data_IF_733908322187
#
_entry.id   IF_733908322187
#
_cell.length_a   1.000
_cell.length_b   1.000
_cell.length_c   1.000
_cell.angle_alpha   90.00
_cell.angle_beta   90.00
_cell.angle_gamma   90.00
#
_symmetry.space_group_name_H-M   'P 1'
#
loop_
_entity.id
_entity.type
_entity.pdbx_description
1 polymer ?
#
# COMPACT_ATOMS: atom_id res chain seq x y z
N UNK A 1 -11.33 -1.67 -18.40
CA UNK A 1 -11.05 0.33 -18.53
C UNK A 1 -11.20 0.59 -19.80
N UNK A 2 -11.62 2.01 -20.25
CA UNK A 2 -11.83 2.31 -21.95
C UNK A 2 -10.48 2.69 -22.76
N UNK A 3 -10.63 2.02 -23.51
CA UNK A 3 -9.24 2.21 -24.78
C UNK A 3 -9.10 3.35 -24.88
N UNK A 4 -7.54 3.79 -24.98
CA UNK A 4 -7.20 5.25 -25.10
C UNK A 4 -7.75 5.88 -26.24
N UNK A 5 -8.53 7.40 -26.00
CA UNK A 5 -8.28 7.60 -27.65
C UNK A 5 -7.61 7.41 -28.61
N UNK A 6 -8.23 7.41 -29.82
CA UNK A 6 -7.67 7.14 -30.92
C UNK A 6 -6.51 7.84 -31.54
N UNK A 7 -6.35 8.88 -30.93
CA UNK A 7 -5.66 10.19 -31.28
C UNK A 7 -4.34 9.75 -30.37
N UNK A 8 -4.36 8.43 -28.96
CA UNK A 8 -3.17 8.30 -28.62
C UNK A 8 -2.76 7.32 -28.64
N UNK A 9 -3.70 6.36 -29.11
CA UNK A 9 -3.03 4.83 -30.16
C UNK A 9 -2.37 5.25 -31.27
N UNK A 10 -2.70 6.33 -31.62
CA UNK A 10 -1.94 6.86 -32.94
C UNK A 10 -0.45 7.44 -32.81
N UNK A 11 -0.60 8.10 -31.43
CA UNK A 11 0.39 8.77 -30.92
C UNK A 11 2.03 8.08 -30.52
N UNK A 12 1.45 6.19 -30.72
CA UNK A 12 2.04 5.39 -30.04
C UNK A 12 3.12 4.63 -30.90
N UNK A 13 4.59 4.18 -31.02
CA UNK A 13 5.84 4.24 -31.58
C UNK A 13 5.07 2.15 -31.88
N UNK A 14 5.72 2.01 -33.44
CA UNK A 14 5.31 0.43 -33.38
C UNK A 14 5.74 -0.61 -32.53
N UNK A 15 4.63 -1.36 -31.73
CA UNK A 15 4.69 -2.62 -30.99
C UNK A 15 6.18 -3.27 -30.87
N UNK A 16 7.12 -3.46 -30.35
CA UNK A 16 8.27 -4.26 -30.73
C UNK A 16 7.97 -5.51 -29.12
N UNK A 17 7.14 -6.60 -29.69
CA UNK A 17 7.01 -7.93 -28.75
C UNK A 17 8.46 -8.98 -28.75
N UNK A 18 9.06 -8.45 -29.39
CA UNK A 18 10.64 -9.22 -29.83
C UNK A 18 11.45 -9.01 -28.55
N UNK A 19 11.52 -7.67 -28.59
CA UNK A 19 12.70 -7.27 -27.66
C UNK A 19 12.21 -6.15 -27.04
N UNK A 20 11.14 -5.69 -26.03
CA UNK A 20 11.14 -4.54 -25.27
C UNK A 20 11.60 -4.16 -24.58
N UNK A 21 11.69 -2.81 -24.38
CA UNK A 21 12.63 -1.83 -23.69
C UNK A 21 11.92 -1.98 -22.46
N UNK A 22 12.59 -3.07 -21.13
CA UNK A 22 12.50 -3.21 -19.84
C UNK A 22 12.98 -2.58 -19.18
N UNK A 23 12.07 -2.23 -17.43
CA UNK A 23 12.72 -1.40 -16.11
C UNK A 23 13.93 -2.82 -15.66
N UNK A 24 14.25 -3.81 -16.27
CA UNK A 24 15.44 -5.01 -15.88
C UNK A 24 15.05 -4.89 -14.10
N UNK A 25 15.70 -6.04 -13.43
CA UNK A 25 15.80 -6.23 -11.98
C UNK A 25 15.44 -6.03 -10.87
N UNK A 26 15.62 -4.70 -10.82
CA UNK A 26 15.89 -3.36 -9.79
C UNK A 26 14.27 -3.90 -8.87
N UNK A 27 13.16 -3.72 -9.71
CA UNK A 27 11.92 -3.79 -8.58
C UNK A 27 11.84 -5.42 -7.77
N UNK A 28 12.00 -6.39 -8.39
CA UNK A 28 12.33 -7.86 -7.97
C UNK A 28 13.52 -7.58 -6.32
N UNK A 29 14.81 -7.20 -7.19
CA UNK A 29 16.01 -7.28 -6.05
C UNK A 29 15.50 -6.14 -4.91
N UNK A 30 14.71 -5.25 -4.88
CA UNK A 30 14.05 -4.29 -4.04
C UNK A 30 13.04 -4.92 -2.83
N UNK A 31 12.23 -5.53 -3.85
CA UNK A 31 11.10 -6.00 -2.76
C UNK A 31 11.34 -6.95 -2.55
N UNK A 32 12.15 -8.45 -2.73
CA UNK A 32 13.23 -9.39 -1.78
C UNK A 32 13.75 -8.67 -1.04
N UNK A 33 14.85 -7.67 -0.77
CA UNK A 33 15.54 -7.37 0.19
C UNK A 33 14.95 -6.87 1.40
N UNK A 34 13.72 -6.11 1.01
CA UNK A 34 12.79 -5.55 1.91
C UNK A 34 11.77 -6.75 2.55
N UNK A 35 11.53 -7.58 1.99
CA UNK A 35 10.76 -8.48 2.39
C UNK A 35 11.93 -9.83 3.32
N UNK A 36 12.84 -9.78 3.33
CA UNK A 36 13.59 -10.78 3.95
C UNK A 36 14.22 -9.71 5.15
N UNK A 37 14.38 -8.52 5.07
CA UNK A 37 14.54 -7.48 6.22
C UNK A 37 13.48 -7.37 7.19
N UNK A 38 11.99 -6.98 6.60
CA UNK A 38 11.26 -6.97 7.67
C UNK A 38 11.17 -8.65 8.13
N UNK A 39 10.80 -9.31 7.50
CA UNK A 39 10.70 -10.74 7.92
C UNK A 39 11.17 -10.57 9.29
N UNK A 40 13.02 -10.90 9.43
CA UNK A 40 13.82 -10.89 10.25
C UNK A 40 13.63 -9.13 11.50
N UNK A 41 12.79 -8.13 11.69
CA UNK A 41 12.71 -7.23 12.24
C UNK A 41 11.52 -7.87 13.12
N UNK A 42 10.54 -8.48 12.18
CA UNK A 42 9.29 -8.90 12.86
C UNK A 42 9.55 -10.45 13.65
N UNK A 43 10.06 -10.99 13.60
CA UNK A 43 11.15 -11.96 14.32
C UNK A 43 11.74 -12.16 15.74
N UNK A 44 12.46 -10.90 15.52
CA UNK A 44 12.84 -9.77 16.71
C UNK A 44 12.13 -9.67 17.34
N UNK A 45 11.01 -8.90 16.64
CA UNK A 45 9.84 -8.02 17.66
C UNK A 45 8.75 -9.43 18.71
N UNK A 46 8.81 -10.10 17.50
CA UNK A 46 7.97 -11.34 18.06
C UNK A 46 8.56 -11.81 19.54
N UNK A 47 9.87 -12.43 18.95
CA UNK A 47 10.72 -12.94 20.14
C UNK A 47 11.16 -12.03 21.58
N UNK A 48 10.86 -10.65 21.05
CA UNK A 48 11.40 -9.71 22.52
C UNK A 48 10.31 -9.69 22.93
N UNK A 49 8.71 -9.32 22.07
CA UNK A 49 7.54 -9.36 23.24
C UNK A 49 7.19 -10.66 23.87
N UNK A 50 7.52 -12.12 23.14
CA UNK A 50 7.20 -12.98 24.22
C UNK A 50 7.91 -13.62 25.16
N UNK A 51 9.50 -13.13 24.94
CA UNK A 51 10.43 -13.57 25.89
C UNK A 51 11.20 -12.38 26.61
N UNK A 52 11.13 -11.55 26.35
CA UNK A 52 12.43 -10.33 26.99
C UNK A 52 10.73 -9.60 27.45
N UNK A 53 9.89 -9.26 27.08
CA UNK A 53 9.05 -8.05 27.60
C UNK A 53 7.79 -8.74 28.05
N UNK A 54 7.62 -10.11 27.84
CA UNK A 54 6.42 -10.93 27.99
C UNK A 54 4.91 -10.20 28.12
N UNK A 55 4.91 -9.26 26.94
CA UNK A 55 4.11 -8.46 26.55
C UNK A 55 3.62 -8.94 25.20
N UNK A 56 2.70 -9.55 24.98
CA UNK A 56 2.30 -9.95 23.31
C UNK A 56 0.58 -8.81 23.55
N UNK A 57 0.54 -8.23 22.95
CA UNK A 57 -0.55 -7.52 22.41
C UNK A 57 -1.52 -7.54 21.30
N UNK A 58 -2.86 -7.32 20.59
CA UNK A 58 -3.29 -7.16 20.00
C UNK A 58 -2.62 -6.51 18.19
N UNK A 59 -2.13 -5.58 18.61
CA UNK A 59 -0.43 -5.11 17.85
C UNK A 59 -0.02 -5.64 17.41
N UNK A 60 0.79 -7.04 18.32
CA UNK A 60 1.78 -7.94 17.54
C UNK A 60 0.98 -8.91 16.88
N UNK A 61 -0.22 -9.28 17.10
CA UNK A 61 -1.38 -10.18 16.08
C UNK A 61 -1.66 -9.23 14.74
N UNK A 62 -1.99 -7.92 15.27
CA UNK A 62 -2.53 -7.28 13.92
C UNK A 62 -1.04 -7.14 12.95
N UNK A 63 -0.10 -6.53 13.47
CA UNK A 63 1.51 -6.48 12.32
C UNK A 63 1.49 -7.77 11.73
N UNK A 64 1.39 -9.18 12.42
CA UNK A 64 1.73 -10.42 11.82
C UNK A 64 0.92 -10.75 10.70
N UNK A 65 -0.46 -10.81 10.83
CA UNK A 65 -1.38 -10.67 10.17
C UNK A 65 -1.27 -9.71 8.60
N UNK A 66 -0.73 -8.34 8.92
CA UNK A 66 -0.65 -7.72 8.10
C UNK A 66 0.84 -8.12 7.14
N UNK A 67 1.72 -8.74 7.73
CA UNK A 67 2.85 -9.31 7.03
C UNK A 67 2.29 -10.13 5.79
N UNK A 68 1.27 -11.17 6.02
CA UNK A 68 1.22 -12.01 4.70
C UNK A 68 0.66 -11.56 3.74
N UNK A 69 -0.38 -10.72 3.81
CA UNK A 69 -0.99 -9.67 2.41
C UNK A 69 0.03 -8.93 1.79
N UNK A 70 1.01 -8.65 2.58
CA UNK A 70 2.05 -7.46 2.02
C UNK A 70 2.97 -8.27 1.33
N UNK A 71 3.55 -9.62 1.75
CA UNK A 71 4.56 -10.83 0.98
C UNK A 71 3.69 -10.77 -0.07
N UNK A 72 2.64 -10.97 -0.14
CA UNK A 72 1.08 -11.52 -1.66
C UNK A 72 1.78 -10.43 -2.38
N UNK A 73 1.22 -9.76 -1.70
CA UNK A 73 1.40 -8.13 -3.01
C UNK A 73 2.76 -8.55 -3.53
N UNK A 74 3.98 -8.53 -2.59
CA UNK A 74 4.90 -8.53 -3.11
C UNK A 74 5.54 -9.49 -4.46
N UNK A 75 4.90 -11.03 -3.96
CA UNK A 75 4.56 -11.98 -5.20
C UNK A 75 4.14 -11.75 -5.91
N UNK A 76 2.87 -11.38 -5.68
CA UNK A 76 1.99 -10.47 -6.99
C UNK A 76 2.83 -10.04 -8.21
N UNK A 77 3.35 -8.76 -7.37
CA UNK A 77 4.32 -7.89 -7.86
C UNK A 77 5.11 -8.31 -9.01
N UNK A 78 6.62 -9.20 -8.28
CA UNK A 78 7.00 -9.82 -8.89
C UNK A 78 6.53 -10.65 -10.48
N UNK A 79 5.91 -11.46 -10.03
CA UNK A 79 4.65 -12.23 -10.83
C UNK A 79 4.20 -11.42 -11.83
N UNK A 80 4.31 -10.29 -11.77
CA UNK A 80 3.48 -9.08 -12.78
C UNK A 80 4.50 -8.50 -13.52
N UNK A 81 5.43 -7.99 -12.75
CA UNK A 81 6.64 -7.84 -14.11
C UNK A 81 7.54 -8.74 -14.51
N UNK A 82 7.53 -10.25 -14.13
CA UNK A 82 8.26 -10.84 -15.44
C UNK A 82 7.19 -11.87 -16.25
N UNK A 83 5.97 -12.21 -15.63
CA UNK A 83 5.24 -12.58 -16.71
C UNK A 83 4.04 -12.15 -17.13
N UNK A 84 3.76 -11.04 -16.79
CA UNK A 84 2.21 -9.90 -17.22
C UNK A 84 2.72 -8.91 -18.41
N UNK A 85 3.99 -8.74 -18.43
CA UNK A 85 4.47 -7.29 -18.89
C UNK A 85 4.03 -6.00 -17.92
N UNK A 86 3.92 -5.95 -17.08
CA UNK A 86 4.51 -4.58 -15.86
C UNK A 86 5.60 -4.36 -16.14
N UNK A 87 6.90 -4.53 -16.90
CA UNK A 87 7.78 -3.51 -17.25
C UNK A 87 7.95 -3.31 -18.05
N UNK A 88 7.44 -3.57 -18.78
CA UNK A 88 7.48 -2.74 -20.98
C UNK A 88 6.48 -1.74 -20.60
N UNK A 89 6.57 -1.06 -21.64
CA UNK A 89 5.40 -0.20 -22.22
C UNK A 89 4.12 -0.71 -22.61
N UNK A 90 3.08 0.02 -22.41
CA UNK A 90 1.60 -0.35 -22.81
C UNK A 90 1.46 -1.18 -24.51
N UNK A 91 2.43 -0.10 -25.05
CA UNK A 91 2.28 -0.53 -26.58
C UNK A 91 2.98 -1.79 -26.87
N UNK A 92 3.65 -2.19 -26.19
CA UNK A 92 4.71 -3.41 -26.24
C UNK A 92 4.38 -5.16 -25.70
N UNK A 93 3.10 -4.50 -24.60
CA UNK A 93 2.33 -5.57 -24.24
C UNK A 93 1.46 -6.30 -25.32
N UNK A 94 1.41 -7.78 -25.35
CA UNK A 94 0.65 -8.89 -26.08
C UNK A 94 -0.81 -9.22 -25.60
N UNK A 95 -2.10 -8.16 -26.76
CA UNK A 95 -3.00 -8.69 -26.13
C UNK A 95 -3.78 -9.89 -25.11
N UNK A 96 -2.71 -10.78 -25.22
CA UNK A 96 -3.24 -11.85 -24.75
C UNK A 96 -3.21 -11.86 -23.06
N UNK A 97 -1.71 -11.14 -22.69
CA UNK A 97 -1.63 -10.77 -21.46
C UNK A 97 -2.37 -9.76 -20.58
N UNK A 98 -3.21 -8.89 -21.55
CA UNK A 98 -4.21 -7.70 -21.14
C UNK A 98 -4.95 -7.77 -19.32
N UNK A 99 -5.40 -9.20 -19.95
CA UNK A 99 -6.61 -9.69 -19.05
C UNK A 99 -5.46 -10.09 -18.07
N UNK A 100 -5.20 -11.40 -17.65
CA UNK A 100 -4.53 -11.13 -16.55
C UNK A 100 -3.71 -10.14 -15.92
N UNK A 101 -3.15 -10.04 -16.57
CA UNK A 101 -2.30 -8.45 -16.13
C UNK A 101 -3.25 -7.43 -14.83
N UNK A 102 -4.40 -7.20 -15.70
CA UNK A 102 -5.80 -6.40 -14.98
C UNK A 102 -6.09 -7.04 -14.21
N UNK A 103 -6.64 -8.41 -14.09
CA UNK A 103 -6.82 -9.22 -12.58
C UNK A 103 -5.54 -9.23 -11.68
N UNK A 104 -4.21 -8.66 -11.96
CA UNK A 104 -3.22 -9.22 -11.18
C UNK A 104 -3.11 -7.53 -10.60
N UNK A 105 -3.73 -6.91 -11.28
CA UNK A 105 -3.87 -5.37 -10.64
C UNK A 105 -4.98 -4.92 -9.97
N UNK A 106 -5.47 -5.46 -9.75
CA UNK A 106 -7.30 -6.18 -8.88
C UNK A 106 -6.88 -6.44 -7.34
N UNK A 107 -6.02 -7.89 -7.93
CA UNK A 107 -5.82 -8.44 -6.60
C UNK A 107 -4.20 -7.71 -5.94
N UNK A 108 -3.39 -7.10 -6.04
CA UNK A 108 -2.48 -6.16 -5.83
C UNK A 108 -3.00 -5.02 -5.21
N UNK A 109 -4.35 -4.33 -5.51
CA UNK A 109 -4.82 -3.02 -4.85
C UNK A 109 -5.47 -3.26 -3.43
N UNK A 110 -6.09 -4.28 -4.04
CA UNK A 110 -7.06 -5.47 -2.85
C UNK A 110 -6.08 -5.71 -1.77
N UNK A 111 -4.76 -6.39 -1.83
CA UNK A 111 -3.48 -7.10 -1.03
C UNK A 111 -3.14 -5.47 -0.30
N UNK A 112 -3.03 -4.24 -0.99
CA UNK A 112 -2.47 -3.21 -0.67
C UNK A 112 -3.26 -2.66 0.59
N UNK A 113 -4.74 -2.60 -0.20
CA UNK A 113 -5.51 -2.24 1.20
C UNK A 113 -5.84 -2.79 2.34
N UNK A 114 -5.86 -4.14 2.33
CA UNK A 114 -5.91 -5.15 3.54
C UNK A 114 -5.02 -4.74 3.99
N UNK A 115 -3.59 -4.50 3.83
CA UNK A 115 -2.41 -4.59 4.62
C UNK A 115 -2.13 -3.24 4.95
N UNK A 116 -2.52 -2.21 4.44
CA UNK A 116 -2.15 -1.28 4.90
C UNK A 116 -3.31 -0.60 6.60
N UNK A 117 -4.47 -1.46 6.25
CA UNK A 117 -5.38 -1.23 7.14
C UNK A 117 -4.92 -1.60 8.54
N UNK A 118 -4.63 -3.28 8.37
CA UNK A 118 -4.04 -3.72 9.47
C UNK A 118 -2.90 -3.23 9.95
N UNK A 119 -2.09 -2.60 9.16
CA UNK A 119 -0.73 -2.33 9.58
C UNK A 119 -1.26 -0.96 10.53
N UNK A 120 -2.55 0.02 10.00
CA UNK A 120 -2.94 1.21 11.07
C UNK A 120 -3.01 0.53 11.90
N UNK A 121 -4.37 -0.39 12.19
CA UNK A 121 -4.75 -1.13 13.31
C UNK A 121 -3.97 -1.51 14.24
N UNK A 122 -2.56 -2.28 13.96
CA UNK A 122 -1.62 -2.49 14.59
C UNK A 122 -1.45 -1.12 15.65
N UNK A 123 -0.98 -0.17 14.83
CA UNK A 123 -0.58 0.93 15.68
C UNK A 123 -1.38 1.83 15.95
N UNK A 124 -2.65 2.08 15.74
CA UNK A 124 -3.87 2.38 16.70
C UNK A 124 -4.23 1.55 17.92
N UNK A 125 -3.95 -0.09 18.00
CA UNK A 125 -3.82 -0.65 18.53
C UNK A 125 -2.79 -0.67 19.88
N UNK A 126 -1.58 -0.67 19.30
CA UNK A 126 -0.59 0.03 20.26
C UNK A 126 -0.79 0.91 21.36
N UNK A 127 -1.40 2.32 20.18
CA UNK A 127 -1.22 4.00 20.99
C UNK A 127 -2.61 3.26 22.03
N UNK A 128 -3.56 2.92 21.97
CA UNK A 128 -4.82 2.70 22.91
C UNK A 128 -4.70 2.03 24.08
N UNK A 129 -3.33 0.63 24.02
CA UNK A 129 -2.76 -0.10 24.74
C UNK A 129 -2.12 1.55 25.66
N UNK A 130 -1.53 1.91 24.95
CA UNK A 130 -0.58 3.21 25.86
C UNK A 130 -1.66 4.09 26.78
N UNK A 131 -2.68 4.95 25.88
CA UNK A 131 -3.42 5.51 26.43
C UNK A 131 -4.74 5.55 27.36
N UNK A 132 -5.30 4.19 27.27
CA UNK A 132 -6.61 4.17 27.31
C UNK A 132 -6.71 4.03 29.01
N UNK A 133 -5.39 3.94 29.60
CA UNK A 133 -5.61 3.90 31.54
C UNK A 133 -5.18 5.50 31.98
N UNK A 134 -4.65 6.57 30.84
CA UNK A 134 -4.17 7.57 31.18
C UNK A 134 -4.91 8.94 31.21
N UNK A 135 -5.51 8.60 29.90
CA UNK A 135 -6.18 10.14 29.03
C UNK A 135 -7.48 9.34 28.36
N UNK A 136 -8.54 10.19 29.39
CA UNK A 136 -9.95 10.04 28.83
C UNK A 136 -10.66 10.54 26.94
N UNK A 137 -9.21 11.38 26.59
CA UNK A 137 -9.52 12.30 25.61
C UNK A 137 -8.82 11.94 24.82
N UNK A 138 -7.78 11.25 24.85
CA UNK A 138 -6.76 10.73 23.59
C UNK A 138 -7.13 8.90 23.36
N UNK A 139 -8.02 8.27 24.20
CA UNK A 139 -8.63 7.47 24.19
C UNK A 139 -9.59 7.11 23.13
N UNK A 140 -10.66 8.30 23.08
CA UNK A 140 -11.58 8.75 22.14
C UNK A 140 -11.22 9.01 20.99
N UNK A 141 -10.35 9.63 20.74
CA UNK A 141 -9.47 10.07 19.81
C UNK A 141 -9.35 8.96 18.57
N UNK A 142 -8.43 7.92 19.33
CA UNK A 142 -7.75 6.76 19.07
C UNK A 142 -8.76 6.10 18.53
N UNK A 143 -9.78 5.93 19.06
CA UNK A 143 -10.85 4.87 18.83
C UNK A 143 -11.23 5.75 17.49
N UNK A 144 -11.63 6.71 17.58
CA UNK A 144 -12.52 7.43 16.74
C UNK A 144 -11.70 6.98 15.22
N UNK A 145 -10.55 7.78 15.17
CA UNK A 145 -9.25 7.34 13.97
C UNK A 145 -9.45 5.68 13.81
N UNK A 146 -9.77 4.59 14.83
CA UNK A 146 -9.75 3.26 14.36
C UNK A 146 -11.12 2.83 13.37
N UNK A 147 -12.01 3.42 14.16
CA UNK A 147 -13.45 3.36 13.57
C UNK A 147 -13.24 3.71 12.56
N UNK A 148 -12.80 5.01 12.15
CA UNK A 148 -12.45 5.61 10.44
C UNK A 148 -11.84 5.10 9.36
N UNK A 149 -10.60 4.38 10.28
CA UNK A 149 -9.92 3.65 9.24
C UNK A 149 -10.66 1.87 9.21
N UNK A 150 -11.21 1.65 9.83
CA UNK A 150 -12.02 0.25 9.65
C UNK A 150 -13.21 0.62 8.42
N UNK A 151 -14.12 1.81 8.71
CA UNK A 151 -14.93 2.25 7.72
C UNK A 151 -14.60 2.57 6.42
N UNK A 152 -13.66 3.43 6.13
CA UNK A 152 -13.14 3.87 4.72
C UNK A 152 -12.23 2.67 3.95
N UNK A 153 -11.56 1.80 5.35
CA UNK A 153 -11.17 0.94 4.58
C UNK A 153 -12.19 -0.35 4.09
N UNK A 154 -12.98 -0.80 4.54
CA UNK A 154 -14.36 -1.58 4.28
C UNK A 154 -14.63 -0.75 2.66
N UNK A 155 -14.92 0.57 2.66
CA UNK A 155 -15.99 1.10 1.53
C UNK A 155 -14.78 0.96 0.56
N UNK A 156 -13.31 1.22 0.62
CA UNK A 156 -12.80 1.56 -0.35
C UNK A 156 -12.28 -0.32 -0.89
N UNK A 157 -12.18 -1.04 -0.23
CA UNK A 157 -12.02 -2.47 -0.61
C UNK A 157 -13.47 -2.71 -1.50
N UNK A 158 -14.49 -2.55 -1.00
CA UNK A 158 -15.77 -2.78 -1.73
C UNK A 158 -15.58 -2.20 -2.97
N UNK A 159 -15.07 -1.05 -2.80
CA UNK A 159 -15.29 0.09 -4.34
C UNK A 159 -14.18 -0.71 -5.30
N UNK A 160 -13.39 -1.14 -4.78
CA UNK A 160 -11.86 -1.34 -5.51
C UNK A 160 -12.62 -2.76 -6.41
N UNK A 161 -13.27 -3.71 -5.52
CA UNK A 161 -13.75 -4.75 -6.04
C UNK A 161 -15.07 -4.79 -7.09
N UNK A 162 -15.52 -3.98 -6.65
CA UNK A 162 -17.27 -3.91 -7.26
C UNK A 162 -16.97 -2.37 -8.67
N UNK A 163 -15.67 -2.30 -8.75
CA UNK A 163 -15.87 -1.17 -9.54
C UNK A 163 -16.66 -1.17 -11.00
N UNK A 164 -16.90 -2.14 -11.25
CA UNK A 164 -17.71 -2.69 -12.81
C UNK A 164 -18.56 -3.29 -12.31
N UNK A 165 -19.59 -3.29 -13.10
CA UNK A 165 -20.30 -4.03 -13.29
C UNK A 165 -21.25 -4.67 -14.27
N UNK A 166 -20.82 -6.24 -14.68
CA UNK A 166 -20.10 -7.10 -13.93
C UNK A 166 -18.76 -6.95 -13.71
N UNK A 167 -18.20 -7.68 -12.57
CA UNK A 167 -16.61 -7.11 -11.73
C UNK A 167 -16.00 -7.69 -13.14
N UNK A 168 -16.07 -8.41 -14.34
CA UNK A 168 -15.40 -9.08 -15.60
C UNK A 168 -15.10 -8.08 -16.67
N UNK A 169 -16.12 -7.03 -16.30
CA UNK A 169 -15.87 -5.46 -17.65
C UNK A 169 -14.47 -4.70 -16.87
N UNK A 170 -14.07 -5.03 -16.04
CA UNK A 170 -12.48 -4.19 -15.33
C UNK A 170 -11.41 -5.13 -16.26
N UNK A 171 -11.14 -6.56 -16.41
CA UNK A 171 -10.59 -6.88 -17.25
C UNK A 171 -10.25 -7.56 -18.48
N UNK A 172 -11.63 -7.17 -19.17
CA UNK A 172 -12.71 -7.67 -20.44
C UNK A 172 -12.12 -6.63 -21.44
N UNK A 173 -11.23 -6.32 -22.57
CA UNK A 173 -11.47 -5.54 -23.67
C UNK A 173 -12.53 -5.52 -24.48
N UNK A 174 -13.28 -4.34 -24.70
CA UNK A 174 -14.57 -4.01 -25.31
C UNK A 174 -14.70 -2.35 -26.03
N UNK A 175 -15.16 -2.53 -27.16
CA UNK A 175 -14.84 -1.03 -27.80
C UNK A 175 -16.34 -0.46 -27.56
N UNK A 176 -17.70 -1.10 -26.54
CA UNK A 176 -19.11 -0.65 -26.08
C UNK A 176 -18.79 -0.26 -24.64
N UNK A 177 -19.68 0.80 -24.28
CA UNK A 177 -19.20 1.38 -23.22
C UNK A 177 -19.72 0.21 -21.90
N UNK A 178 -18.82 0.40 -20.99
CA UNK A 178 -18.78 -0.62 -20.02
C UNK A 178 -19.62 0.36 -18.75
N UNK A 179 -20.45 -0.49 -17.74
CA UNK A 179 -20.60 -0.14 -16.30
C UNK A 179 -19.30 0.32 -15.45
N UNK A 180 -18.38 1.16 -15.82
CA UNK A 180 -17.29 1.07 -14.87
C UNK A 180 -17.35 2.70 -14.08
N UNK A 181 -17.07 2.95 -12.30
CA UNK A 181 -16.65 3.82 -11.92
C UNK A 181 -15.56 4.44 -12.76
N UNK A 182 -15.26 5.77 -12.17
CA UNK A 182 -13.38 6.54 -12.65
C UNK A 182 -12.39 6.06 -11.85
N UNK A 183 -11.92 5.00 -12.09
CA UNK A 183 -10.48 3.85 -11.64
C UNK A 183 -9.76 5.33 -11.02
N UNK A 184 -9.46 5.93 -12.20
CA UNK A 184 -8.80 7.14 -11.17
C UNK A 184 -9.08 8.27 -10.35
N UNK A 185 -10.35 8.67 -10.05
CA UNK A 185 -10.88 9.70 -9.30
C UNK A 185 -10.76 8.44 -7.72
N UNK A 186 -11.27 6.99 -8.43
CA UNK A 186 -10.97 6.08 -6.70
C UNK A 186 -9.44 6.21 -6.32
N UNK A 187 -8.87 5.96 -6.99
CA UNK A 187 -7.09 5.56 -6.61
C UNK A 187 -6.82 6.82 -5.97
N UNK A 188 -7.11 7.71 -6.55
CA UNK A 188 -6.44 9.22 -6.18
C UNK A 188 -7.28 9.71 -4.63
N UNK A 189 -8.44 9.41 -4.51
CA UNK A 189 -9.30 9.56 -3.06
C UNK A 189 -8.99 8.99 -2.26
N UNK A 190 -8.72 7.31 -2.51
CA UNK A 190 -8.17 6.36 -1.58
C UNK A 190 -6.92 6.53 -1.38
N UNK A 191 -6.01 6.86 -2.28
CA UNK A 191 -4.38 7.36 -1.97
C UNK A 191 -4.19 8.39 -0.97
N UNK A 192 -4.96 9.14 -1.10
CA UNK A 192 -4.97 10.30 -0.36
C UNK A 192 -5.29 10.37 1.00
N UNK A 193 -6.63 9.53 1.03
CA UNK A 193 -7.05 9.14 2.14
C UNK A 193 -6.10 8.46 3.31
N UNK A 194 -5.65 7.51 2.60
CA UNK A 194 -4.54 6.46 3.14
C UNK A 194 -3.58 7.22 3.45
N UNK A 195 -2.86 8.52 2.73
CA UNK A 195 -1.94 8.97 3.24
C UNK A 195 -2.24 10.23 4.40
N UNK A 196 -3.18 11.01 4.09
CA UNK A 196 -3.57 11.54 5.63
C UNK A 196 -3.75 10.86 6.87
N UNK A 197 -4.34 9.61 6.36
CA UNK A 197 -4.79 8.98 8.26
C UNK A 197 -3.34 8.29 8.34
N UNK A 198 -2.32 8.19 7.63
CA UNK A 198 -1.19 7.64 8.24
C UNK A 198 -0.32 9.06 8.79
N UNK A 199 -0.70 9.84 8.39
CA UNK A 199 -0.18 11.30 9.32
C UNK A 199 -0.56 11.33 10.53
N UNK A 200 -2.11 11.72 10.49
CA UNK A 200 -2.52 11.75 11.94
C UNK A 200 -2.24 10.68 12.85
N UNK A 201 -2.06 9.28 12.01
CA UNK A 201 -1.60 8.37 13.32
C UNK A 201 -0.21 9.04 13.91
N UNK A 202 0.82 8.78 13.17
CA UNK A 202 1.77 8.99 13.53
C UNK A 202 2.20 10.34 14.33
N UNK A 203 1.39 11.41 14.10
CA UNK A 203 1.23 12.95 14.50
C UNK A 203 1.13 12.90 16.26
N UNK A 204 -0.17 11.75 16.68
CA UNK A 204 -0.55 11.56 17.81
C UNK A 204 0.31 11.23 18.94
N UNK A 205 0.85 10.08 19.17
CA UNK A 205 2.15 9.52 20.15
C UNK A 205 3.35 11.25 20.34
N UNK A 206 3.07 12.34 19.68
CA UNK A 206 4.15 13.58 19.30
C UNK A 206 3.85 14.03 20.08
N UNK A 207 2.41 14.25 20.60
CA UNK A 207 1.42 14.93 21.32
C UNK A 207 1.70 14.76 22.39
N UNK A 208 1.75 12.98 22.71
CA UNK A 208 1.72 12.55 24.28
C UNK A 208 2.74 12.60 24.93
N UNK A 209 4.52 12.21 23.78
CA UNK A 209 5.87 12.19 24.44
C UNK A 209 5.82 13.50 24.90
N UNK A 210 5.56 14.89 24.42
CA UNK A 210 5.81 16.07 25.08
C UNK A 210 5.38 16.36 25.90
N UNK A 211 3.81 15.35 26.54
CA UNK A 211 3.64 16.04 27.64
C UNK A 211 4.21 15.17 28.67
N UNK A 212 4.86 13.78 28.45
CA UNK A 212 5.61 13.08 29.93
C UNK A 212 6.71 13.08 29.69
N UNK A 213 6.80 13.37 31.23
CA UNK A 213 8.27 13.46 32.00
C UNK A 213 9.33 11.83 31.62
N UNK A 214 9.09 11.32 30.29
CA UNK A 214 10.43 10.21 30.76
C UNK A 214 11.78 10.13 30.87
N UNK A 215 12.42 9.43 30.86
CA UNK A 215 14.14 9.10 31.21
C UNK A 215 14.55 8.93 29.86
N UNK A 216 15.84 9.99 29.75
CA UNK A 216 16.09 10.36 27.97
C UNK A 216 16.45 9.21 26.74
N UNK A 217 16.71 8.27 27.97
CA UNK A 217 16.79 6.75 26.74
C UNK A 217 15.15 6.47 26.42
N UNK A 218 14.41 6.35 26.84
CA UNK A 218 13.23 5.88 26.30
C UNK A 218 12.63 7.10 25.42
N UNK A 219 13.12 8.64 25.58
CA UNK A 219 12.58 9.42 24.24
C UNK A 219 13.28 8.89 23.15
N UNK A 220 14.70 8.92 23.01
CA UNK A 220 15.88 8.03 22.39
C UNK A 220 14.62 7.13 21.54
N UNK A 221 14.26 5.97 22.03
CA UNK A 221 13.36 4.93 21.47
C UNK A 221 11.90 5.52 20.73
N UNK A 222 11.47 6.64 21.31
CA UNK A 222 10.45 6.96 21.18
C UNK A 222 10.90 8.01 19.46
N UNK A 223 11.47 9.08 19.53
CA UNK A 223 11.82 9.67 18.36
C UNK A 223 12.32 8.78 17.41
N UNK A 224 12.84 7.58 17.66
CA UNK A 224 13.28 6.51 16.67
C UNK A 224 12.01 6.08 15.55
N UNK A 225 10.89 5.46 16.60
CA UNK A 225 10.29 5.26 16.43
C UNK A 225 8.79 6.48 15.49
N UNK A 226 8.97 7.13 15.86
CA UNK A 226 8.80 8.65 14.83
C UNK A 226 9.20 8.82 13.71
N UNK A 227 10.57 8.89 13.85
CA UNK A 227 11.17 9.42 12.47
C UNK A 227 10.90 8.09 11.52
N UNK A 228 10.52 6.27 12.25
CA UNK A 228 10.47 5.55 10.90
C UNK A 228 9.14 5.58 10.61
N UNK A 229 7.85 6.00 11.18
CA UNK A 229 6.43 6.43 11.01
C UNK A 229 6.51 7.69 10.42
N UNK A 230 7.19 8.63 10.04
CA UNK A 230 7.06 10.00 9.05
C UNK A 230 7.89 9.29 7.78
N UNK A 231 9.03 8.56 7.85
CA UNK A 231 9.17 7.74 6.09
C UNK A 231 8.13 7.13 5.96
N UNK A 232 7.39 6.04 6.49
CA UNK A 232 6.27 5.73 6.32
C UNK A 232 5.55 6.62 5.80
N UNK A 233 4.72 7.90 6.36
CA UNK A 233 4.21 8.61 5.54
C UNK A 233 4.54 9.02 4.43
N UNK A 234 6.21 9.41 3.84
CA UNK A 234 6.79 10.10 3.07
C UNK A 234 6.78 9.17 1.99
N UNK A 235 6.93 7.77 2.04
CA UNK A 235 6.82 6.72 0.88
C UNK A 235 5.50 7.19 0.65
N UNK A 236 3.96 7.04 1.63
CA UNK A 236 3.03 7.37 1.22
C UNK A 236 2.62 8.39 -0.36
N UNK A 237 3.05 9.62 -0.09
CA UNK A 237 3.28 10.92 -0.41
C UNK A 237 3.54 10.40 -1.75
N UNK A 238 5.25 9.58 -1.99
CA UNK A 238 5.55 9.29 -3.14
C UNK A 238 4.84 8.23 -4.11
N UNK A 239 4.05 7.64 -3.17
CA UNK A 239 2.99 6.65 -3.81
C UNK A 239 1.53 7.16 -4.44
N UNK A 240 1.08 8.26 -3.87
CA UNK A 240 0.46 9.00 -4.27
C UNK A 240 0.31 9.76 -5.12
N UNK A 241 1.75 10.34 -5.25
CA UNK A 241 2.06 11.46 -6.45
C UNK A 241 2.72 10.34 -7.41
N UNK A 242 2.96 9.29 -7.53
CA UNK A 242 3.36 8.12 -8.86
C UNK A 242 1.98 7.91 -9.26
N UNK A 243 0.84 7.40 -8.55
CA UNK A 243 -0.59 6.92 -8.35
C UNK A 243 -1.16 8.33 -9.38
N UNK A 244 -1.01 9.68 -9.11
CA UNK A 244 -1.42 10.78 -9.89
C UNK A 244 -0.82 10.89 -11.25
N UNK A 245 0.53 9.98 -11.81
CA UNK A 245 1.17 10.18 -12.89
C UNK A 245 0.27 8.79 -13.39
N UNK A 246 -0.46 7.70 -13.15
CA UNK A 246 -0.47 6.92 -13.33
C UNK A 246 -2.09 7.32 -14.08
N UNK A 247 -2.69 7.87 -13.56
CA UNK A 247 -3.92 8.48 -13.48
C UNK A 247 -4.18 9.15 -15.15
N UNK A 248 -2.55 10.06 -14.99
CA UNK A 248 -2.52 10.97 -16.05
C UNK A 248 -1.93 10.68 -17.54
N UNK A 249 -1.36 9.66 -17.08
CA UNK A 249 -0.37 9.11 -18.63
C UNK A 249 -1.37 7.89 -18.61
N UNK A 250 -1.20 7.35 -19.99
CA UNK A 250 -1.76 6.30 -20.97
C UNK A 250 -1.07 5.24 -20.40
N UNK A 251 -0.25 5.39 -20.25
CA UNK A 251 1.11 4.14 -20.40
C UNK A 251 1.18 3.49 -19.06
N UNK A 252 -0.14 2.71 -18.76
CA UNK A 252 -0.14 2.46 -17.19
C UNK A 252 0.76 1.31 -16.97
N UNK A 253 1.79 0.60 -17.39
CA UNK A 253 2.39 -0.86 -17.27
C UNK A 253 3.79 -0.46 -16.99
N UNK A 254 3.95 1.15 -17.09
CA UNK A 254 5.18 1.14 -17.01
C UNK A 254 5.38 2.31 -16.14
N UNK A 255 4.42 3.02 -15.82
CA UNK A 255 4.29 4.04 -14.50
C UNK A 255 3.78 3.14 -13.53
N UNK A 256 2.63 1.93 -13.32
CA UNK A 256 2.67 1.44 -12.38
C UNK A 256 3.71 0.33 -11.70
N UNK A 257 4.56 0.00 -12.37
CA UNK A 257 5.80 -0.35 -12.15
C UNK A 257 5.93 0.50 -10.92
N UNK A 258 6.31 1.66 -11.11
CA UNK A 258 6.70 2.76 -9.81
C UNK A 258 5.67 2.80 -8.66
N UNK A 259 3.98 2.69 -8.92
CA UNK A 259 3.37 2.54 -7.96
C UNK A 259 3.60 1.18 -7.22
N UNK A 260 3.99 0.20 -7.68
CA UNK A 260 4.02 -0.42 -6.97
C UNK A 260 5.08 -1.24 -5.86
N UNK A 261 6.08 -0.53 -6.08
CA UNK A 261 7.32 -0.37 -5.60
C UNK A 261 7.46 0.40 -4.56
N UNK A 262 7.02 1.66 -4.53
CA UNK A 262 6.07 2.41 -3.66
C UNK A 262 5.84 2.60 -2.52
N UNK A 263 4.67 1.73 -3.00
CA UNK A 263 3.71 -0.02 -2.39
C UNK A 263 4.09 -0.56 -0.99
N UNK A 264 5.32 -1.22 -2.15
CA UNK A 264 5.98 -2.39 -0.87
C UNK A 264 7.12 -1.35 -0.33
N UNK A 265 7.40 0.02 -0.20
CA UNK A 265 8.29 0.39 0.64
C UNK A 265 7.08 0.84 1.74
N UNK A 266 6.09 1.40 1.54
CA UNK A 266 4.97 2.16 2.46
C UNK A 266 4.77 0.87 3.48
N UNK A 267 4.44 -0.12 2.67
CA UNK A 267 3.57 -0.77 3.41
C UNK A 267 5.20 -1.92 4.57
N UNK A 268 5.99 -1.88 3.85
CA UNK A 268 7.33 -2.51 4.95
C UNK A 268 8.22 -0.94 6.01
N UNK A 269 7.93 -0.06 5.43
CA UNK A 269 8.25 1.07 6.73
C UNK A 269 6.90 0.96 7.62
N UNK A 270 5.88 0.61 7.23
CA UNK A 270 4.63 0.84 7.92
C UNK A 270 4.55 -0.13 9.28
N UNK A 271 5.23 -1.61 8.52
CA UNK A 271 5.55 -2.59 9.53
C UNK A 271 6.40 -2.57 10.68
N UNK A 272 7.44 -1.83 9.87
CA UNK A 272 8.59 -1.67 10.74
C UNK A 272 8.49 -0.32 11.98
N UNK A 273 7.12 0.23 11.80
CA UNK A 273 7.04 1.49 12.94
C UNK A 273 6.17 0.60 14.42
#
# INVERSE_FOLDING_TARGET
MRLPPASVLASWPTPNYDHPITRGPAGKIVAITLTVLVALILVMRVYTRLRVVRSFGLDDILILIAFFPSVALTVCSIYSEFELGWDVHVWDLPFTKYSPSSQMSLVTFVLFDISSNLVKLSTLAMLYRLVHTTESRLTVIVVSIAVFVVVSGLLFMFITIFQCSPVSDYWTLSSQPQKCIDEAAHLLVAGTINTVTDFAIVVLPIKMTAALQLPRRQHIILYALFCTGFCACAAGCVRTYYTWILTTKYDKTWYGWTVWISSVIELYLGIVS
#
